data_IF_811029033455
#
_entry.id   IF_811029033455
#
_cell.length_a   1.000
_cell.length_b   1.000
_cell.length_c   1.000
_cell.angle_alpha   90.00
_cell.angle_beta   90.00
_cell.angle_gamma   90.00
#
_symmetry.space_group_name_H-M   'P 1'
#
loop_
_entity.id
_entity.type
_entity.pdbx_description
1 polymer ?
#
# COMPACT_ATOMS: atom_id res chain seq x y z
N UNK A 1 26.70 -19.36 6.73
CA UNK A 1 25.27 -19.76 6.65
C UNK A 1 24.57 -20.64 6.51
N UNK A 2 25.03 -21.55 7.28
CA UNK A 2 24.98 -22.86 6.71
C UNK A 2 23.67 -23.46 8.37
N UNK A 3 23.98 -22.63 9.50
CA UNK A 3 23.30 -23.66 10.51
C UNK A 3 21.64 -23.57 10.85
N UNK A 4 21.04 -22.64 9.57
CA UNK A 4 19.19 -22.16 9.89
C UNK A 4 19.05 -23.58 9.31
N UNK A 5 19.07 -24.40 9.17
CA UNK A 5 18.38 -25.79 8.34
C UNK A 5 18.25 -27.09 9.37
N UNK A 6 19.32 -26.68 10.47
CA UNK A 6 19.09 -27.53 11.51
C UNK A 6 17.96 -27.57 12.06
N UNK A 7 17.40 -26.82 12.53
CA UNK A 7 16.06 -26.68 13.25
C UNK A 7 14.49 -26.83 13.14
N UNK A 8 15.14 -26.65 11.77
CA UNK A 8 13.67 -27.38 10.52
C UNK A 8 13.45 -29.13 10.03
N UNK A 9 14.83 -29.73 10.84
CA UNK A 9 14.89 -31.00 10.63
C UNK A 9 13.98 -31.91 11.83
N UNK A 10 14.03 -31.01 12.80
CA UNK A 10 13.53 -31.31 13.87
C UNK A 10 12.18 -31.47 14.32
N UNK A 11 11.26 -30.91 13.09
CA UNK A 11 9.83 -30.45 13.30
C UNK A 11 9.20 -31.75 12.42
N UNK A 12 8.30 -32.22 13.53
CA UNK A 12 7.29 -33.17 13.06
C UNK A 12 6.25 -32.78 12.08
N UNK A 13 6.41 -32.34 11.01
CA UNK A 13 5.90 -31.61 10.00
C UNK A 13 6.14 -32.52 8.50
N UNK A 14 5.13 -32.22 7.40
CA UNK A 14 5.13 -31.95 6.14
C UNK A 14 6.71 -31.53 5.14
N UNK A 15 7.26 -32.44 4.47
CA UNK A 15 8.51 -31.41 3.94
C UNK A 15 7.89 -29.76 3.31
N UNK A 16 6.91 -30.02 2.77
CA UNK A 16 6.08 -28.75 2.11
C UNK A 16 5.36 -27.83 3.03
N UNK A 17 4.95 -28.01 4.60
CA UNK A 17 4.82 -27.04 5.36
C UNK A 17 5.71 -26.67 6.14
N UNK A 18 7.43 -27.26 5.86
CA UNK A 18 8.17 -26.83 6.62
C UNK A 18 9.42 -25.61 5.54
N UNK A 19 8.98 -25.69 4.58
CA UNK A 19 9.57 -25.46 3.03
C UNK A 19 8.92 -23.73 3.32
N UNK A 20 7.61 -23.65 3.64
CA UNK A 20 6.49 -22.67 3.64
C UNK A 20 7.00 -21.67 4.88
N UNK A 21 6.66 -21.95 6.37
CA UNK A 21 7.48 -21.65 7.28
C UNK A 21 8.51 -21.49 7.24
N UNK A 22 9.74 -21.72 6.65
CA UNK A 22 10.98 -21.15 6.59
C UNK A 22 11.13 -20.26 5.99
N UNK A 23 10.30 -19.66 4.27
CA UNK A 23 9.64 -18.78 3.51
C UNK A 23 9.26 -17.41 4.16
N UNK A 24 8.22 -17.92 5.20
CA UNK A 24 7.75 -16.84 5.98
C UNK A 24 8.66 -16.01 6.98
N UNK A 25 9.28 -16.89 7.80
CA UNK A 25 10.31 -16.36 8.99
C UNK A 25 11.01 -15.61 8.05
N UNK A 26 11.75 -16.32 7.03
CA UNK A 26 12.79 -15.29 6.29
C UNK A 26 12.26 -13.93 5.92
N UNK A 27 11.00 -13.90 4.95
CA UNK A 27 10.26 -12.78 4.54
C UNK A 27 9.83 -11.68 5.75
N UNK A 28 9.86 -11.97 6.82
CA UNK A 28 9.38 -11.50 8.21
C UNK A 28 10.10 -10.86 9.01
N UNK A 29 11.46 -11.49 8.67
CA UNK A 29 12.87 -11.40 9.32
C UNK A 29 13.16 -9.94 8.26
N UNK A 30 13.10 -10.01 6.41
CA UNK A 30 13.47 -9.76 5.53
C UNK A 30 12.39 -7.93 6.11
N UNK A 31 11.24 -8.11 6.71
CA UNK A 31 10.31 -7.28 6.48
C UNK A 31 10.64 -6.30 7.83
N UNK A 32 11.14 -7.03 8.83
CA UNK A 32 11.17 -5.95 9.73
C UNK A 32 12.82 -4.93 10.07
N UNK A 33 13.63 -6.25 9.26
CA UNK A 33 14.77 -5.39 9.76
C UNK A 33 15.52 -3.92 8.53
N UNK A 34 14.46 -3.69 7.50
CA UNK A 34 14.32 -1.88 7.12
C UNK A 34 15.11 -1.66 5.95
N UNK A 35 16.34 -2.90 5.41
CA UNK A 35 17.15 -2.68 3.99
C UNK A 35 16.28 -2.28 2.88
N UNK A 36 15.48 -3.10 2.84
CA UNK A 36 14.11 -2.42 1.36
C UNK A 36 13.14 -1.93 1.87
N UNK A 37 12.34 -1.16 0.60
CA UNK A 37 10.55 -0.92 0.71
C UNK A 37 9.80 -2.02 0.49
N UNK A 38 8.31 -2.01 1.35
CA UNK A 38 7.64 -3.30 2.30
C UNK A 38 7.03 -4.03 0.63
N UNK A 39 6.93 -2.74 -0.89
CA UNK A 39 6.43 -3.44 -2.05
C UNK A 39 7.34 -4.38 -2.23
N UNK A 40 8.71 -3.74 -2.75
CA UNK A 40 9.59 -4.79 -2.74
C UNK A 40 9.84 -5.85 -2.36
N UNK A 41 10.04 -6.33 -1.14
CA UNK A 41 9.65 -7.27 -0.65
C UNK A 41 8.24 -8.46 -0.72
N UNK A 42 7.43 -7.30 -1.28
CA UNK A 42 6.38 -8.20 -1.46
C UNK A 42 6.44 -8.61 -2.94
N UNK A 43 7.04 -8.09 -3.83
CA UNK A 43 7.58 -8.62 -5.05
C UNK A 43 8.35 -9.55 -4.62
N UNK A 44 9.46 -10.06 -3.96
CA UNK A 44 10.27 -11.17 -3.89
C UNK A 44 9.94 -11.74 -3.30
N UNK A 45 9.09 -12.07 -2.47
CA UNK A 45 8.58 -13.65 -1.50
C UNK A 45 7.72 -14.21 -2.69
N UNK A 46 7.00 -13.60 -3.67
CA UNK A 46 6.48 -14.86 -4.67
C UNK A 46 7.53 -15.80 -5.47
N UNK A 47 8.40 -14.94 -5.84
CA UNK A 47 9.57 -15.51 -6.43
C UNK A 47 10.86 -16.34 -5.65
N UNK A 48 10.17 -16.12 -4.53
CA UNK A 48 11.34 -17.51 -3.88
C UNK A 48 10.01 -18.41 -3.68
N UNK A 49 8.97 -18.49 -4.11
CA UNK A 49 7.78 -19.14 -3.77
C UNK A 49 8.21 -20.34 -4.62
N UNK A 50 8.28 -19.71 -6.28
CA UNK A 50 8.40 -20.21 -7.00
C UNK A 50 9.94 -21.13 -7.22
N UNK A 51 10.82 -20.29 -6.69
CA UNK A 51 12.13 -20.97 -6.68
C UNK A 51 12.24 -22.39 -5.55
N UNK A 52 11.31 -22.05 -4.51
CA UNK A 52 11.49 -23.10 -3.74
C UNK A 52 10.38 -24.43 -4.26
N UNK A 53 9.76 -24.38 -5.13
CA UNK A 53 9.13 -25.31 -6.14
C UNK A 53 7.29 -25.44 -5.38
N UNK A 54 6.86 -24.69 -4.14
CA UNK A 54 5.70 -24.63 -3.75
C UNK A 54 4.65 -24.21 -4.37
N UNK A 55 4.62 -23.16 -5.52
CA UNK A 55 3.60 -22.63 -6.07
C UNK A 55 4.11 -22.68 -7.70
N UNK A 56 3.03 -23.34 -8.38
CA UNK A 56 2.96 -22.64 -9.64
C UNK A 56 3.33 -21.36 -10.35
N UNK A 57 4.20 -21.24 -11.16
CA UNK A 57 4.48 -19.41 -11.47
C UNK A 57 3.08 -18.69 -11.91
N UNK A 58 2.54 -19.00 -12.43
CA UNK A 58 1.06 -18.52 -12.91
C UNK A 58 -0.01 -18.29 -11.50
N UNK A 59 0.45 -18.79 -10.77
CA UNK A 59 -0.74 -18.53 -9.62
C UNK A 59 -0.29 -17.56 -8.63
N UNK A 60 1.40 -17.05 -8.76
CA UNK A 60 2.22 -16.37 -8.07
C UNK A 60 1.33 -14.84 -8.63
N UNK A 61 1.54 -14.87 -9.68
CA UNK A 61 1.31 -13.48 -10.52
C UNK A 61 -0.13 -13.15 -10.25
N UNK A 62 -1.03 -13.32 -9.65
CA UNK A 62 -2.45 -13.89 -10.08
C UNK A 62 -2.93 -12.84 -8.72
N UNK A 63 -1.81 -13.35 -7.36
CA UNK A 63 -2.26 -12.83 -5.79
C UNK A 63 -1.72 -11.51 -6.38
N UNK A 64 -1.12 -11.04 -7.44
CA UNK A 64 -0.51 -9.64 -7.61
C UNK A 64 -1.89 -8.43 -8.18
N UNK A 65 -2.58 -9.44 -8.60
CA UNK A 65 -4.02 -8.79 -9.28
C UNK A 65 -5.29 -9.07 -8.49
N UNK A 66 -5.35 -9.48 -7.07
CA UNK A 66 -6.16 -9.08 -6.30
C UNK A 66 -6.94 -8.13 -6.30
N UNK A 67 -8.31 -7.78 -6.21
CA UNK A 67 -9.38 -6.72 -5.80
C UNK A 67 -8.71 -5.16 -5.38
N UNK A 68 -7.96 -5.65 -3.95
CA UNK A 68 -7.68 -5.10 -2.87
C UNK A 68 -6.33 -4.46 -3.30
N UNK A 69 -5.60 -4.66 -3.81
CA UNK A 69 -4.01 -3.88 -4.53
C UNK A 69 -4.65 -3.49 -5.98
N UNK A 70 -5.48 -3.54 -6.45
CA UNK A 70 -5.70 -2.92 -7.49
C UNK A 70 -6.64 -1.83 -7.15
N UNK A 71 -7.88 -1.79 -6.84
CA UNK A 71 -8.41 -0.96 -5.87
C UNK A 71 -7.59 -0.13 -5.14
N UNK A 72 -6.78 -0.25 -4.28
CA UNK A 72 -5.43 0.84 -3.83
C UNK A 72 -4.98 1.38 -5.10
N UNK A 73 -4.03 1.02 -5.84
CA UNK A 73 -3.47 1.51 -7.28
C UNK A 73 -4.49 2.77 -7.70
N UNK A 74 -5.51 2.09 -8.08
CA UNK A 74 -6.38 2.85 -8.68
C UNK A 74 -7.18 4.11 -7.45
N UNK A 75 -7.15 4.33 -6.42
CA UNK A 75 -7.27 5.25 -5.68
C UNK A 75 -6.23 6.01 -5.33
N UNK A 76 -5.21 5.69 -5.65
CA UNK A 76 -4.16 6.58 -5.90
C UNK A 76 -3.38 7.59 -7.37
N UNK A 77 -3.81 6.85 -8.10
CA UNK A 77 -4.11 7.16 -9.47
C UNK A 77 -5.60 8.26 -9.73
N UNK A 78 -7.10 8.02 -8.97
CA UNK A 78 -7.79 8.61 -8.38
C UNK A 78 -7.38 10.15 -7.73
N UNK A 79 -6.96 10.07 -6.68
CA UNK A 79 -6.22 10.94 -5.82
C UNK A 79 -4.79 11.90 -7.19
N UNK A 80 -3.83 11.36 -7.49
CA UNK A 80 -3.32 12.08 -8.58
C UNK A 80 -3.86 12.75 -9.53
N UNK A 81 -5.60 12.13 -10.01
CA UNK A 81 -6.10 12.85 -10.90
C UNK A 81 -7.04 13.45 -10.51
N UNK A 82 -7.30 14.07 -9.26
CA UNK A 82 -8.14 15.27 -8.57
C UNK A 82 -6.77 16.05 -8.23
N UNK A 83 -5.96 15.71 -7.38
CA UNK A 83 -4.74 16.23 -7.31
C UNK A 83 -4.56 17.63 -8.22
N UNK A 84 -3.85 16.82 -9.82
CA UNK A 84 -3.68 17.52 -10.76
C UNK A 84 -4.97 18.45 -11.35
N UNK A 85 -6.25 17.80 -11.26
CA UNK A 85 -7.64 18.60 -11.38
C UNK A 85 -7.78 19.90 -10.26
N UNK A 86 -7.05 19.78 -9.57
CA UNK A 86 -7.23 21.06 -8.71
C UNK A 86 -8.60 21.71 -7.73
N UNK A 87 -9.51 20.77 -8.15
CA UNK A 87 -11.15 21.37 -7.56
C UNK A 87 -11.11 21.58 -6.19
N UNK A 88 -10.01 21.23 -5.24
CA UNK A 88 -9.96 21.97 -3.86
C UNK A 88 -9.85 23.58 -3.66
N UNK A 89 -8.63 23.78 -4.87
CA UNK A 89 -8.10 25.16 -4.62
C UNK A 89 -9.25 26.02 -4.91
N UNK A 90 -10.25 26.14 -6.12
CA UNK A 90 -11.25 26.42 -6.69
C UNK A 90 -12.55 26.44 -5.54
N UNK A 91 -12.77 25.44 -5.14
CA UNK A 91 -14.16 25.41 -3.97
C UNK A 91 -14.02 26.41 -2.88
N UNK A 92 -12.47 26.46 -2.58
CA UNK A 92 -11.96 26.95 -1.35
C UNK A 92 -12.15 28.85 -2.06
N UNK A 93 -11.56 29.17 -3.26
CA UNK A 93 -11.54 30.65 -3.28
C UNK A 93 -12.94 30.80 -3.76
N UNK A 94 -13.80 30.06 -3.60
CA UNK A 94 -15.39 30.47 -3.54
C UNK A 94 -16.34 30.92 -2.66
N UNK A 95 -16.19 29.85 -1.40
CA UNK A 95 -15.97 29.85 -0.84
C UNK A 95 -15.69 31.60 0.77
N UNK A 96 -14.30 31.43 0.27
CA UNK A 96 -13.48 32.96 0.49
C UNK A 96 -14.19 34.02 0.08
N UNK A 97 -14.80 33.93 -1.27
CA UNK A 97 -15.57 35.16 -2.17
C UNK A 97 -16.80 35.54 -1.83
N UNK A 98 -17.75 34.37 -1.70
CA UNK A 98 -18.82 34.35 -0.93
C UNK A 98 -18.82 35.35 0.79
N UNK A 99 -18.03 34.46 1.75
CA UNK A 99 -17.79 35.38 2.67
C UNK A 99 -17.40 36.82 2.96
N UNK A 100 -16.64 37.11 1.97
CA UNK A 100 -16.11 38.67 2.13
C UNK A 100 -17.44 39.41 1.63
N UNK A 101 -17.90 38.90 0.48
CA UNK A 101 -19.33 39.85 0.17
C UNK A 101 -20.18 39.94 1.26
N UNK A 102 -20.46 39.01 2.06
CA UNK A 102 -21.37 39.05 3.09
C UNK A 102 -21.07 39.69 4.23
N UNK A 103 -19.85 39.88 4.90
CA UNK A 103 -18.92 40.50 5.87
C UNK A 103 -19.09 42.39 4.89
N UNK A 104 -18.79 42.42 3.75
CA UNK A 104 -18.96 43.87 3.39
C UNK A 104 -20.12 44.54 3.65
N UNK A 105 -21.34 43.65 2.87
CA UNK A 105 -22.66 44.15 2.91
C UNK A 105 -23.47 44.13 4.70
N UNK A 106 -22.89 43.21 5.51
CA UNK A 106 -23.07 43.57 6.64
C UNK A 106 -23.05 45.05 7.50
N UNK A 107 -21.20 45.24 7.35
CA UNK A 107 -20.79 46.42 7.08
C UNK A 107 -21.24 47.86 6.68
N UNK A 108 -21.37 47.63 5.74
CA UNK A 108 -22.33 48.41 4.99
C UNK A 108 -23.56 48.67 5.32
N UNK A 109 -24.19 47.70 5.37
CA UNK A 109 -25.58 48.25 6.05
C UNK A 109 -25.59 48.74 7.71
N UNK A 110 -24.47 49.10 8.50
CA UNK A 110 -24.26 49.45 9.87
C UNK A 110 -23.78 50.47 9.22
N UNK A 111 -22.94 51.12 8.57
CA UNK A 111 -22.54 52.14 8.49
C UNK A 111 -23.76 53.18 8.30
N UNK A 112 -24.65 52.93 7.20
CA UNK A 112 -25.79 53.56 6.37
C UNK A 112 -26.61 54.23 7.55
N UNK A 113 -26.74 53.47 8.99
CA UNK A 113 -27.76 53.89 9.80
C UNK A 113 -27.73 54.30 11.45
#
# INVERSE_FOLDING_TARGET
MRNHFIFLNSLPYTPETNKSLALLIFVAILWLTEPVHIAITALLSPILAIFLDLVKSKAALVTFADPPFFLFFGGFALATALHIQQTGIIKAGFLLNILCVLLIATVGHCLLQ
#
